data_IF_905443972089
#
_entry.id   IF_905443972089
#
_cell.length_a   1.000
_cell.length_b   1.000
_cell.length_c   1.000
_cell.angle_alpha   90.00
_cell.angle_beta   90.00
_cell.angle_gamma   90.00
#
_symmetry.space_group_name_H-M   'P 1'
#
loop_
_entity.id
_entity.type
_entity.pdbx_description
1 polymer ?
#
# COMPACT_ATOMS: atom_id res chain seq x y z
N UNK A 1 -25.56 48.64 12.80
CA UNK A 1 -25.97 47.18 12.62
C UNK A 1 -24.72 46.68 12.03
N UNK A 2 -23.58 46.43 12.46
CA UNK A 2 -22.47 45.39 11.68
C UNK A 2 -21.65 44.33 12.51
N UNK A 3 -22.49 43.39 12.89
CA UNK A 3 -22.11 42.28 13.97
C UNK A 3 -22.33 41.43 13.74
N UNK A 4 -23.05 40.79 12.39
CA UNK A 4 -23.59 39.69 11.77
C UNK A 4 -23.15 39.47 10.94
N UNK A 5 -21.94 39.80 9.83
CA UNK A 5 -21.24 39.42 9.04
C UNK A 5 -20.24 38.63 9.75
N UNK A 6 -19.37 39.10 10.42
CA UNK A 6 -18.18 38.83 10.75
C UNK A 6 -18.19 37.04 11.79
N UNK A 7 -19.36 36.96 11.81
CA UNK A 7 -19.63 35.51 12.39
C UNK A 7 -19.40 34.15 11.95
N UNK A 8 -20.28 34.57 10.30
CA UNK A 8 -20.29 33.65 9.62
C UNK A 8 -18.90 33.40 8.76
N UNK A 9 -18.04 34.01 8.77
CA UNK A 9 -16.56 33.52 7.78
C UNK A 9 -15.99 32.96 9.08
N UNK A 10 -15.62 32.86 10.43
CA UNK A 10 -15.10 32.23 11.30
C UNK A 10 -15.69 30.94 11.13
N UNK A 11 -17.19 30.21 11.14
CA UNK A 11 -17.19 28.90 10.93
C UNK A 11 -17.20 28.49 9.76
N UNK A 12 -17.14 29.20 8.85
CA UNK A 12 -16.62 28.24 7.08
C UNK A 12 -15.89 27.87 7.29
N UNK A 13 -14.54 29.09 7.93
CA UNK A 13 -13.05 28.70 7.76
C UNK A 13 -12.62 27.44 8.40
N UNK A 14 -13.11 27.22 9.88
CA UNK A 14 -13.37 25.48 11.18
C UNK A 14 -14.09 24.56 10.17
N UNK A 15 -14.63 24.75 9.28
CA UNK A 15 -15.33 23.66 8.44
C UNK A 15 -14.27 22.90 7.13
N UNK A 16 -13.70 23.78 6.61
CA UNK A 16 -12.30 23.92 5.66
C UNK A 16 -11.11 23.33 5.96
N UNK A 17 -10.99 23.16 7.30
CA UNK A 17 -9.76 23.01 7.86
C UNK A 17 -9.67 21.61 8.25
N UNK A 18 -11.03 21.42 8.53
CA UNK A 18 -10.48 19.74 8.73
C UNK A 18 -11.32 18.66 7.81
N UNK A 19 -11.20 19.32 6.28
CA UNK A 19 -10.99 18.48 5.12
C UNK A 19 -9.62 18.06 4.73
N UNK A 20 -8.51 18.75 5.19
CA UNK A 20 -7.73 18.63 4.63
C UNK A 20 -6.22 18.08 4.88
N UNK A 21 -6.57 16.89 5.86
CA UNK A 21 -5.64 15.69 6.04
C UNK A 21 -6.38 14.12 5.91
N UNK A 22 -6.88 13.63 4.94
CA UNK A 22 -7.19 12.43 4.89
C UNK A 22 -5.32 11.62 5.47
N UNK A 23 -5.87 10.96 6.15
CA UNK A 23 -4.45 9.90 6.71
C UNK A 23 -4.95 8.68 5.53
N UNK A 24 -3.50 8.93 4.54
CA UNK A 24 -2.90 7.80 3.73
C UNK A 24 -3.39 6.57 4.58
N UNK A 25 -4.83 6.03 3.69
CA UNK A 25 -5.33 4.62 4.14
C UNK A 25 -3.88 3.53 3.84
N UNK A 26 -3.38 3.06 5.11
CA UNK A 26 -3.27 1.87 3.97
C UNK A 26 -3.82 0.91 4.21
N UNK A 27 -3.53 0.50 3.02
CA UNK A 27 -4.93 -0.53 2.19
C UNK A 27 -3.97 -1.78 1.89
N UNK A 28 -5.25 -3.07 2.16
CA UNK A 28 -4.44 -4.60 2.33
C UNK A 28 -4.95 -4.92 1.05
N UNK A 29 -4.23 -5.17 -0.11
CA UNK A 29 -4.34 -6.20 -1.34
C UNK A 29 -3.95 -7.62 -1.18
N UNK A 30 -4.67 -8.08 -1.96
CA UNK A 30 -4.39 -9.81 -2.02
C UNK A 30 -3.66 -9.80 -3.66
N UNK A 31 -2.88 -11.00 -3.76
CA UNK A 31 -1.98 -11.11 -4.79
C UNK A 31 -2.15 -12.62 -4.84
N UNK A 32 -1.91 -13.06 -6.26
CA UNK A 32 -1.39 -14.27 -6.78
C UNK A 32 -0.51 -14.26 -7.90
N UNK A 33 0.50 -14.69 -7.62
CA UNK A 33 1.54 -15.15 -8.83
C UNK A 33 1.53 -16.51 -9.58
N UNK A 34 1.90 -16.37 -11.28
CA UNK A 34 1.75 -18.09 -11.47
C UNK A 34 3.32 -17.89 -12.48
N UNK A 35 3.96 -18.97 -12.56
CA UNK A 35 4.80 -18.90 -13.89
C UNK A 35 4.52 -20.07 -14.40
N UNK A 36 4.77 -20.42 -15.86
CA UNK A 36 5.16 -21.68 -16.41
C UNK A 36 6.32 -22.55 -15.74
N UNK A 37 6.79 -21.99 -15.10
CA UNK A 37 8.51 -22.62 -14.78
C UNK A 37 7.99 -23.18 -13.21
N UNK A 38 6.55 -23.19 -12.93
CA UNK A 38 5.74 -23.87 -11.35
C UNK A 38 6.11 -23.11 -10.04
N UNK A 39 6.28 -21.77 -10.61
CA UNK A 39 6.60 -21.07 -9.48
C UNK A 39 4.89 -20.70 -8.86
N UNK A 40 4.55 -20.38 -7.81
CA UNK A 40 3.07 -19.76 -7.44
C UNK A 40 3.09 -18.92 -5.72
N UNK A 41 2.52 -17.92 -6.09
CA UNK A 41 2.62 -17.19 -4.81
C UNK A 41 1.50 -16.28 -4.49
N UNK A 42 0.73 -17.29 -3.72
CA UNK A 42 -0.53 -16.27 -2.90
C UNK A 42 -0.16 -15.70 -1.85
N UNK A 43 -1.07 -14.58 -1.93
CA UNK A 43 -0.69 -13.54 -0.75
C UNK A 43 -1.30 -12.52 -0.34
N UNK A 44 -0.93 -11.67 0.44
CA UNK A 44 -1.64 -10.35 0.90
C UNK A 44 -0.48 -9.38 1.03
N UNK A 45 -0.57 -8.01 0.88
CA UNK A 45 0.65 -6.51 1.25
C UNK A 45 -0.43 -6.11 1.76
N UNK A 46 -0.12 -5.27 2.64
CA UNK A 46 -0.38 -3.64 3.14
C UNK A 46 0.62 -2.71 2.36
N UNK A 47 -0.50 -1.62 2.06
CA UNK A 47 0.94 -0.09 1.77
C UNK A 47 0.58 1.05 2.54
N UNK A 48 1.53 1.51 2.94
CA UNK A 48 1.28 2.80 3.82
C UNK A 48 1.17 4.06 2.93
N UNK A 49 2.53 5.33 3.02
CA UNK A 49 2.35 6.37 2.52
C UNK A 49 2.91 6.25 0.38
N UNK A 50 2.14 7.41 0.00
CA UNK A 50 2.48 7.62 -1.03
C UNK A 50 4.11 7.86 -1.42
N UNK A 51 4.75 7.06 -2.66
CA UNK A 51 6.28 6.93 -2.77
C UNK A 51 6.31 7.10 -4.08
N UNK A 52 6.37 7.66 -4.79
CA UNK A 52 6.95 8.53 -6.11
C UNK A 52 5.63 7.86 -6.64
N UNK A 53 5.76 6.69 -7.63
CA UNK A 53 4.50 6.47 -8.73
C UNK A 53 3.49 5.65 -8.14
N UNK A 54 3.86 5.24 -6.86
CA UNK A 54 3.24 4.48 -5.84
C UNK A 54 2.79 4.24 -4.47
N UNK A 55 2.94 3.59 -3.51
CA UNK A 55 2.85 3.26 -2.27
C UNK A 55 3.79 2.39 -1.64
N UNK A 56 4.52 2.38 -0.63
CA UNK A 56 5.31 1.55 -0.18
C UNK A 56 4.69 0.67 0.28
N UNK A 57 5.08 -0.37 0.26
CA UNK A 57 4.73 -1.88 0.80
C UNK A 57 5.03 -1.87 2.26
N UNK A 58 4.32 -1.87 3.07
CA UNK A 58 4.62 -2.01 4.86
C UNK A 58 4.78 -3.70 5.07
N UNK A 59 4.18 -4.00 4.68
CA UNK A 59 4.03 -5.60 5.27
C UNK A 59 3.62 -6.45 4.14
N UNK A 60 4.13 -7.88 4.39
CA UNK A 60 3.64 -9.00 3.12
C UNK A 60 3.79 -10.53 4.12
N UNK A 61 2.61 -11.01 3.51
CA UNK A 61 2.18 -12.69 4.02
C UNK A 61 1.72 -13.84 2.94
N UNK A 62 2.16 -14.49 2.98
CA UNK A 62 1.46 -15.47 2.35
C UNK A 62 1.71 -17.01 2.31
N UNK A 63 2.01 -17.88 0.66
CA UNK A 63 2.39 -19.23 0.50
C UNK A 63 3.36 -18.87 -0.35
N UNK A 64 4.64 -19.44 -0.63
CA UNK A 64 5.15 -19.98 -2.39
C UNK A 64 5.03 -21.52 -2.07
N UNK A 65 5.03 -21.60 -3.53
CA UNK A 65 5.34 -23.09 -3.89
C UNK A 65 6.41 -22.58 -5.10
N UNK A 66 7.15 -23.60 -5.01
CA UNK A 66 8.40 -23.79 -5.79
C UNK A 66 8.41 -25.00 -6.69
N UNK A 67 9.00 -24.62 -7.98
CA UNK A 67 9.76 -26.44 -8.38
C UNK A 67 10.34 -27.26 -7.24
N UNK A 68 11.05 -26.25 -6.65
CA UNK A 68 11.87 -26.66 -5.56
C UNK A 68 11.51 -26.81 -4.36
N UNK A 69 10.80 -28.16 -3.76
CA UNK A 69 10.38 -28.42 -2.70
C UNK A 69 10.72 -28.13 -1.40
N UNK A 70 12.23 -27.71 -1.26
CA UNK A 70 12.46 -27.19 -0.04
C UNK A 70 12.88 -25.46 0.31
N UNK A 71 11.85 -24.80 -0.56
CA UNK A 71 12.11 -23.74 -1.18
C UNK A 71 10.65 -23.12 -0.71
N UNK A 72 9.99 -24.00 -1.29
CA UNK A 72 8.24 -23.80 -0.48
C UNK A 72 7.91 -23.88 0.71
N UNK A 73 7.10 -22.71 0.98
CA UNK A 73 7.04 -22.54 2.48
C UNK A 73 6.07 -20.94 2.50
N UNK A 74 6.22 -20.41 3.58
CA UNK A 74 5.14 -19.15 3.94
C UNK A 74 6.49 -17.86 3.52
N UNK A 75 5.20 -17.17 3.25
CA UNK A 75 6.06 -15.96 3.43
C UNK A 75 6.71 -15.61 4.99
N UNK A 76 7.66 -15.23 5.14
CA UNK A 76 8.58 -14.23 6.90
C UNK A 76 8.11 -13.40 6.28
N UNK A 77 8.60 -12.56 6.01
CA UNK A 77 8.04 -11.22 5.90
C UNK A 77 8.83 -10.24 4.51
N UNK A 78 8.51 -8.94 4.77
CA UNK A 78 9.49 -8.05 3.93
C UNK A 78 10.77 -7.91 3.86
N UNK A 79 11.12 -7.89 3.12
CA UNK A 79 12.65 -7.21 3.55
C UNK A 79 13.10 -6.17 3.72
N UNK A 80 13.29 -5.20 4.60
CA UNK A 80 13.28 -3.74 5.18
C UNK A 80 14.01 -3.23 4.13
N UNK A 81 12.88 -1.86 4.54
CA UNK A 81 13.57 -0.52 3.41
C UNK A 81 12.73 -0.19 2.14
N UNK A 82 12.40 0.64 2.06
CA UNK A 82 11.75 1.40 0.23
C UNK A 82 12.85 2.64 0.08
N UNK A 83 12.77 2.41 -1.21
CA UNK A 83 13.16 3.47 -1.89
C UNK A 83 12.33 4.25 -2.90
N UNK A 84 12.58 5.11 -3.40
CA UNK A 84 11.99 6.13 -4.63
C UNK A 84 12.45 5.33 -5.32
N UNK A 85 12.23 4.88 -6.52
CA UNK A 85 12.89 4.97 -8.27
C UNK A 85 13.47 6.60 -8.81
N UNK A 86 14.22 6.57 -9.30
CA UNK A 86 15.55 5.77 -9.30
C UNK A 86 16.49 5.36 -8.47
N UNK A 87 16.45 5.52 -7.12
CA UNK A 87 17.13 4.85 -6.27
C UNK A 87 16.60 3.17 -5.86
N UNK A 88 17.49 2.49 -5.64
CA UNK A 88 17.15 1.30 -5.07
C UNK A 88 17.63 0.59 -4.01
N UNK A 89 17.35 -0.30 -3.12
CA UNK A 89 17.94 -1.01 -1.82
C UNK A 89 18.56 -1.86 -2.63
N UNK A 90 19.59 -2.53 -1.92
CA UNK A 90 20.50 -3.73 -2.47
C UNK A 90 20.30 -4.98 -0.72
N UNK A 91 20.06 -5.96 -1.21
CA UNK A 91 19.30 -6.81 0.09
C UNK A 91 20.83 -7.51 0.87
N UNK A 92 20.53 -8.15 2.03
CA UNK A 92 21.73 -7.77 2.94
C UNK A 92 22.89 -8.73 2.20
N UNK A 93 22.37 -9.72 1.28
CA UNK A 93 23.34 -10.66 0.59
C UNK A 93 24.16 -10.23 -0.71
N UNK A 94 23.29 -9.08 -1.16
CA UNK A 94 24.11 -8.38 -2.64
C UNK A 94 23.19 -8.83 -4.01
N UNK A 95 22.44 -9.67 -3.66
CA UNK A 95 21.24 -10.55 -4.76
C UNK A 95 20.61 -9.80 -5.67
N UNK A 96 20.27 -8.76 -4.96
CA UNK A 96 19.13 -8.13 -5.20
C UNK A 96 18.88 -6.78 -5.12
N UNK A 97 18.43 -6.18 -5.63
CA UNK A 97 17.99 -4.44 -6.26
C UNK A 97 16.13 -4.31 -6.42
N UNK A 98 15.64 -3.97 -4.82
CA UNK A 98 14.64 -3.45 -4.70
C UNK A 98 13.80 -2.61 -4.46
N UNK A 99 12.57 -2.06 -4.55
CA UNK A 99 12.20 -0.54 -3.96
C UNK A 99 11.22 -0.80 -2.87
N UNK A 100 10.22 -1.93 -3.12
CA UNK A 100 9.25 -2.28 -2.61
C UNK A 100 8.06 -1.21 -2.39
N UNK A 101 7.88 -0.95 -3.60
CA UNK A 101 6.60 0.08 -4.30
C UNK A 101 5.57 -0.54 -4.98
N UNK A 102 4.54 -0.44 -4.46
CA UNK A 102 3.73 -1.00 -5.20
C UNK A 102 2.40 -0.15 -6.12
N UNK A 103 2.45 -0.01 -7.51
CA UNK A 103 2.12 0.87 -8.04
C UNK A 103 0.31 0.29 -8.89
N UNK A 104 -0.39 0.86 -8.52
CA UNK A 104 -1.97 0.27 -8.84
C UNK A 104 -2.29 0.51 -9.76
N UNK A 105 -1.58 -0.03 -10.82
CA UNK A 105 -1.81 0.28 -12.35
C UNK A 105 -1.16 -1.19 -13.39
N UNK A 106 -2.16 -2.09 -13.69
CA UNK A 106 -1.75 -2.84 -14.29
C UNK A 106 -1.14 -2.78 -15.53
N UNK A 107 -0.06 -3.58 -16.62
CA UNK A 107 -0.22 -5.18 -15.74
C UNK A 107 1.12 -5.25 -14.72
N UNK A 108 2.06 -4.21 -14.70
CA UNK A 108 2.75 -4.78 -13.59
C UNK A 108 2.87 -4.55 -12.12
N UNK A 109 2.16 -3.92 -11.28
CA UNK A 109 1.42 -3.58 -9.91
C UNK A 109 2.75 -3.37 -9.30
N UNK A 110 3.90 -3.40 -9.60
CA UNK A 110 5.44 -3.03 -8.91
C UNK A 110 6.17 -2.18 -9.90
N UNK A 111 7.44 -1.82 -9.63
CA UNK A 111 8.51 -1.10 -9.76
C UNK A 111 8.75 -2.28 -10.77
N UNK A 112 10.51 -1.50 -11.17
CA UNK A 112 11.51 -2.78 -11.76
C UNK A 112 12.45 -3.17 -10.86
N UNK A 113 12.15 -2.13 -9.78
CA UNK A 113 13.28 -2.69 -8.48
C UNK A 113 12.39 -3.97 -7.83
N UNK A 114 10.94 -3.95 -8.02
CA UNK A 114 10.39 -4.73 -7.18
C UNK A 114 9.85 -4.80 -5.59
N UNK A 115 9.33 -6.08 -5.29
CA UNK A 115 8.53 -6.16 -4.12
C UNK A 115 9.73 -7.45 -3.73
N UNK A 116 11.27 -7.13 -2.36
CA UNK A 116 11.41 -8.46 -2.05
C UNK A 116 10.99 -8.74 -0.71
N UNK A 117 10.89 -10.37 -0.89
CA UNK A 117 10.39 -10.49 0.84
C UNK A 117 11.33 -12.63 0.83
N UNK A 118 11.55 -12.83 1.85
CA UNK A 118 11.77 -13.76 2.80
C UNK A 118 11.20 -14.97 3.03
N UNK A 119 11.29 -16.21 2.10
CA UNK A 119 10.22 -17.13 2.71
C UNK A 119 11.06 -17.62 4.07
N UNK A 120 9.99 -18.73 4.97
CA UNK A 120 10.08 -19.52 6.38
C UNK A 120 11.20 -20.81 5.75
N UNK A 121 11.54 -20.62 4.54
CA UNK A 121 12.58 -21.51 4.23
C UNK A 121 14.46 -21.06 4.09
N UNK A 122 14.34 -19.48 4.57
CA UNK A 122 15.18 -18.59 4.02
C UNK A 122 15.65 -18.16 3.18
N UNK A 123 14.85 -18.56 1.90
CA UNK A 123 15.03 -18.16 0.71
C UNK A 123 14.21 -16.44 -0.05
N UNK A 124 14.75 -16.06 -1.00
CA UNK A 124 14.64 -14.57 -0.77
C UNK A 124 14.09 -14.94 -2.36
N UNK A 125 13.04 -14.15 -2.72
CA UNK A 125 11.98 -13.61 -3.78
C UNK A 125 11.85 -12.21 -3.88
N UNK A 126 11.94 -11.80 -5.21
CA UNK A 126 11.68 -10.76 -5.94
C UNK A 126 10.50 -10.37 -7.02
N UNK A 127 9.52 -10.34 -6.55
CA UNK A 127 8.71 -9.71 -7.54
C UNK A 127 8.54 -8.13 -8.42
N UNK A 128 8.95 -8.10 -9.68
CA UNK A 128 9.30 -7.00 -10.09
C UNK A 128 8.58 -6.60 -11.48
N UNK A 129 8.23 -5.24 -11.97
CA UNK A 129 7.65 -5.12 -13.58
C UNK A 129 8.51 -5.32 -14.22
N UNK A 130 8.30 -5.78 -15.64
CA UNK A 130 9.22 -5.88 -16.84
C UNK A 130 9.56 -4.93 -17.69
N UNK A 131 9.15 -3.51 -17.11
CA UNK A 131 8.96 -2.15 -18.13
C UNK A 131 10.52 -1.26 -18.40
N UNK A 132 11.19 -1.97 -18.28
CA UNK A 132 12.32 -0.95 -18.30
C UNK A 132 13.83 -1.74 -18.30
N UNK A 133 14.38 -3.06 -18.17
CA UNK A 133 15.47 -3.33 -17.95
C UNK A 133 15.46 -4.63 -19.05
N UNK A 134 16.11 -5.07 -19.73
CA UNK A 134 16.53 -6.21 -20.36
C UNK A 134 15.32 -7.08 -21.61
N UNK A 135 15.04 -6.12 -22.78
CA UNK A 135 14.28 -6.19 -23.65
C UNK A 135 12.71 -6.40 -23.61
N UNK A 136 12.16 -6.07 -23.09
CA UNK A 136 10.93 -6.46 -23.08
C UNK A 136 10.13 -7.70 -23.48
N UNK A 137 9.35 -7.98 -22.97
CA UNK A 137 8.22 -8.97 -22.89
C UNK A 137 6.91 -7.93 -22.12
N UNK A 138 6.58 -6.78 -22.36
CA UNK A 138 5.55 -5.91 -21.59
C UNK A 138 4.20 -6.66 -21.72
N UNK A 139 4.04 -6.35 -20.45
CA UNK A 139 2.68 -6.83 -19.43
C UNK A 139 3.02 -7.98 -18.58
N UNK A 140 4.25 -8.37 -18.73
CA UNK A 140 4.76 -9.68 -17.56
C UNK A 140 5.44 -9.08 -16.36
N UNK A 141 5.26 -9.71 -15.32
CA UNK A 141 5.87 -9.77 -14.21
C UNK A 141 6.90 -10.67 -13.86
N UNK A 142 7.78 -10.19 -13.46
CA UNK A 142 8.91 -11.39 -13.25
C UNK A 142 9.43 -11.65 -11.76
N UNK A 143 9.68 -13.00 -11.64
CA UNK A 143 10.29 -13.32 -10.17
C UNK A 143 12.21 -13.73 -10.57
N UNK A 144 12.85 -13.19 -10.10
CA UNK A 144 13.82 -13.69 -9.11
C UNK A 144 13.88 -14.14 -7.46
N UNK A 145 15.02 -15.32 -7.20
CA UNK A 145 14.65 -15.92 -6.56
C UNK A 145 16.42 -16.39 -5.81
N UNK A 146 16.35 -16.70 -4.85
CA UNK A 146 17.91 -17.68 -4.71
C UNK A 146 17.22 -19.23 -4.45
N UNK A 147 16.37 -19.65 -4.75
CA UNK A 147 16.41 -20.81 -5.06
C UNK A 147 16.88 -22.01 -5.54
N UNK A 148 17.29 -21.74 -6.90
CA UNK A 148 17.34 -21.83 -7.55
C UNK A 148 19.19 -22.22 -8.05
N UNK A 149 19.78 -22.67 -6.96
CA UNK A 149 21.02 -22.74 -6.77
C UNK A 149 22.30 -21.50 -7.02
N UNK A 150 21.59 -20.03 -6.75
CA UNK A 150 21.93 -18.77 -7.06
C UNK A 150 22.79 -18.47 -8.33
N UNK A 151 22.29 -18.81 -9.38
CA UNK A 151 22.17 -18.81 -10.72
C UNK A 151 21.22 -17.36 -11.54
N UNK A 152 20.21 -16.87 -10.72
CA UNK A 152 19.48 -15.93 -10.87
C UNK A 152 19.94 -14.76 -10.47
N UNK A 153 20.79 -14.29 -9.54
CA UNK A 153 20.91 -13.32 -8.84
C UNK A 153 21.93 -12.09 -9.70
N UNK A 154 20.95 -11.55 -10.32
CA UNK A 154 21.34 -9.79 -10.28
C UNK A 154 20.15 -9.44 -10.84
N UNK A 155 19.73 -8.33 -10.22
CA UNK A 155 18.61 -7.41 -11.02
C UNK A 155 19.15 -6.67 -12.78
N UNK A 156 20.20 -7.38 -13.21
CA UNK A 156 20.11 -7.85 -14.38
C UNK A 156 19.81 -8.79 -15.43
N UNK A 157 19.44 -9.89 -14.38
CA UNK A 157 18.97 -11.29 -15.34
C UNK A 157 17.37 -11.10 -15.20
N UNK A 158 16.63 -11.38 -16.49
CA UNK A 158 15.03 -11.64 -16.58
C UNK A 158 15.18 -12.61 -15.94
N UNK A 159 14.66 -12.75 -14.86
CA UNK A 159 14.05 -13.69 -13.45
C UNK A 159 12.82 -14.41 -14.43
N UNK A 160 12.44 -15.18 -13.91
CA UNK A 160 11.26 -16.14 -14.38
C UNK A 160 10.19 -15.18 -14.65
N UNK A 161 9.32 -15.24 -15.96
CA UNK A 161 8.05 -14.37 -16.69
C UNK A 161 6.97 -14.93 -16.00
N UNK A 162 5.84 -14.55 -15.13
CA UNK A 162 4.55 -14.67 -14.82
C UNK A 162 3.98 -13.76 -15.07
N UNK A 163 2.35 -14.26 -14.40
CA UNK A 163 1.31 -13.65 -14.37
C UNK A 163 1.15 -12.92 -13.13
N UNK A 164 0.82 -11.85 -13.08
CA UNK A 164 0.21 -11.60 -11.37
C UNK A 164 -1.25 -10.62 -11.90
N UNK A 165 -1.98 -11.19 -10.72
CA UNK A 165 -3.02 -10.57 -10.55
C UNK A 165 -3.24 -9.55 -8.92
N UNK A 166 -3.89 -8.72 -8.96
CA UNK A 166 -4.05 -8.10 -7.53
C UNK A 166 -5.51 -7.55 -7.11
N UNK A 167 -6.33 -8.18 -6.46
CA UNK A 167 -7.41 -7.89 -5.94
C UNK A 167 -7.55 -6.75 -5.06
N UNK A 168 -8.86 -6.20 -5.46
CA UNK A 168 -9.34 -4.66 -5.15
C UNK A 168 -8.75 -4.83 -3.01
N UNK A 169 -8.47 -3.15 -2.81
CA UNK A 169 -8.19 -3.84 -1.65
C UNK A 169 -9.25 -3.70 -0.34
N UNK A 170 -9.09 -4.40 0.53
CA UNK A 170 -10.04 -5.36 1.34
C UNK A 170 -10.50 -3.93 1.89
N UNK A 171 -12.13 -3.19 2.00
CA UNK A 171 -12.73 -2.23 2.51
C UNK A 171 -11.98 -2.06 4.08
N UNK A 172 -11.68 -0.96 4.40
CA UNK A 172 -11.01 -0.59 5.79
C UNK A 172 -12.23 -0.15 6.87
N UNK A 173 -12.37 -1.00 7.49
CA UNK A 173 -13.35 -1.06 9.13
C UNK A 173 -13.09 0.47 9.37
N UNK A 174 -14.17 1.14 8.70
CA UNK A 174 -14.25 2.86 9.65
C UNK A 174 -14.73 2.61 10.93
N UNK A 175 -13.37 3.32 12.13
CA UNK A 175 -13.65 3.00 13.18
C UNK A 175 -14.75 3.30 13.89
N UNK A 176 -15.48 2.49 14.64
CA UNK A 176 -17.23 3.10 15.17
C UNK A 176 -17.03 4.30 15.91
N UNK A 177 -15.78 4.92 16.44
CA UNK A 177 -15.64 6.11 17.01
C UNK A 177 -16.49 7.20 15.81
N UNK A 178 -16.25 6.62 14.54
CA UNK A 178 -16.40 8.01 13.71
C UNK A 178 -17.83 8.51 13.68
N UNK A 179 -19.07 7.65 13.56
CA UNK A 179 -20.42 7.76 13.91
C UNK A 179 -20.90 8.55 15.40
N UNK A 180 -20.05 8.45 16.14
CA UNK A 180 -20.13 8.96 17.49
C UNK A 180 -19.61 10.02 17.16
N UNK A 181 -18.73 10.28 16.98
CA UNK A 181 -18.12 12.04 16.50
C UNK A 181 -18.78 12.46 16.09
N UNK A 182 -19.50 12.21 15.11
CA UNK A 182 -20.17 13.40 13.93
C UNK A 182 -22.09 13.20 14.80
N UNK A 183 -21.93 12.30 15.71
CA UNK A 183 -23.89 12.39 16.30
C UNK A 183 -23.15 13.11 17.47
N UNK A 184 -21.59 13.37 18.32
CA UNK A 184 -21.30 14.26 19.53
C UNK A 184 -21.16 15.61 18.95
N UNK A 185 -20.77 15.94 17.69
CA UNK A 185 -21.30 17.24 17.35
C UNK A 185 -22.07 18.11 17.01
N UNK A 186 -23.19 16.77 16.14
CA UNK A 186 -24.48 17.72 15.62
C UNK A 186 -25.48 17.46 17.72
N UNK A 187 -25.20 16.86 18.15
CA UNK A 187 -25.61 17.24 19.29
C UNK A 187 -25.17 18.61 19.86
N UNK A 188 -24.10 18.69 20.07
CA UNK A 188 -23.36 19.74 20.38
C UNK A 188 -23.84 21.27 20.09
N UNK A 189 -23.94 21.18 18.36
CA UNK A 189 -24.44 22.03 17.68
C UNK A 189 -26.16 22.39 18.26
N UNK A 190 -27.08 21.13 18.24
CA UNK A 190 -28.31 21.51 18.36
C UNK A 190 -28.54 22.22 19.84
N UNK A 191 -27.58 21.82 21.04
CA UNK A 191 -27.54 22.12 22.24
C UNK A 191 -27.16 24.12 22.40
N UNK A 192 -26.21 24.28 21.50
CA UNK A 192 -25.55 25.21 21.36
C UNK A 192 -26.83 26.54 20.62
N UNK A 193 -27.85 26.00 19.67
CA UNK A 193 -28.96 26.38 19.26
C UNK A 193 -30.22 27.07 20.18
N UNK A 194 -30.20 25.42 20.48
CA UNK A 194 -31.62 25.68 21.92
C UNK A 194 -31.16 26.99 22.85
N UNK A 195 -29.75 27.23 23.13
CA UNK A 195 -29.45 28.39 24.43
C UNK A 195 -29.77 29.79 23.63
N UNK A 196 -29.35 29.57 22.36
CA UNK A 196 -29.67 31.27 21.25
C UNK A 196 -31.15 31.22 21.31
N UNK A 197 -32.19 30.63 21.22
CA UNK A 197 -33.84 30.92 20.95
C UNK A 197 -33.95 31.49 22.59
N UNK A 198 -33.54 30.70 23.73
CA UNK A 198 -33.86 30.93 24.51
C UNK A 198 -33.68 32.62 25.45
N UNK A 199 -32.52 33.09 24.72
CA UNK A 199 -31.90 34.29 25.01
C UNK A 199 -32.79 35.55 24.56
N UNK A 200 -33.56 35.33 23.35
CA UNK A 200 -34.46 36.20 23.17
C UNK A 200 -35.77 36.68 23.61
N UNK A 201 -36.36 36.18 25.16
CA UNK A 201 -37.68 36.35 25.48
C UNK A 201 -37.69 36.99 27.00
N UNK A 202 -36.22 37.35 27.20
CA UNK A 202 -36.31 38.49 28.13
C UNK A 202 -36.62 40.00 28.06
N UNK A 203 -36.30 40.24 27.19
CA UNK A 203 -36.66 42.14 26.55
C UNK A 203 -37.91 42.36 26.53
N UNK A 204 -39.07 42.29 27.11
CA UNK A 204 -40.43 43.36 27.49
C UNK A 204 -40.25 43.56 28.76
#
# INVERSE_FOLDING_TARGET
MNGLSTFRLAAATVACMLVGSLPSKAATYTFDFTSAAGYSIVGSFTTGSADGPGYDITSISGTIISPNPAASGSIQGLVPGNATPPSYLVSGDGNFYYDNIFVPTAPYFTTTGGMLFTSTTGFEYNLYGGGGCCGSLAGLTYLSTTDDGGTSSSAFYPGVPGTISVGDPAPVPVPRALPLFVTGLAGLGLLRWRRKQNSVTYDL
#
